data_IF_141094857759
#
_entry.id   IF_141094857759
#
_cell.length_a   1.000
_cell.length_b   1.000
_cell.length_c   1.000
_cell.angle_alpha   90.00
_cell.angle_beta   90.00
_cell.angle_gamma   90.00
#
_symmetry.space_group_name_H-M   'P 1'
#
loop_
_entity.id
_entity.type
_entity.pdbx_description
1 polymer ?
#
# COMPACT_ATOMS: atom_id res chain seq x y z
N UNK A 1 1.89 8.18 25.00
CA UNK A 1 3.48 8.00 25.02
C UNK A 1 4.17 8.51 26.03
N UNK A 2 3.14 9.61 27.42
CA UNK A 2 4.15 9.61 28.76
C UNK A 2 5.13 8.97 29.15
N UNK A 3 6.25 9.25 28.69
CA UNK A 3 7.52 9.15 29.48
C UNK A 3 7.71 7.90 29.87
N UNK A 4 8.45 7.35 29.28
CA UNK A 4 10.06 5.87 28.97
C UNK A 4 11.08 6.61 29.12
N UNK A 5 11.41 7.15 30.15
CA UNK A 5 12.50 7.80 30.70
C UNK A 5 13.24 6.59 31.31
N UNK A 6 14.44 5.84 30.25
CA UNK A 6 15.65 5.21 30.42
C UNK A 6 15.76 4.12 29.67
N UNK A 7 16.30 4.65 28.37
CA UNK A 7 16.93 3.72 27.22
C UNK A 7 16.52 4.14 25.95
N UNK A 8 15.99 5.46 25.68
CA UNK A 8 15.61 5.84 24.53
C UNK A 8 17.17 5.84 23.42
N UNK A 9 16.87 4.72 22.47
CA UNK A 9 18.13 4.79 21.52
C UNK A 9 18.22 6.46 20.67
N UNK A 10 18.86 7.46 20.99
CA UNK A 10 18.66 8.51 20.65
C UNK A 10 19.12 8.10 19.29
N UNK A 11 18.64 8.49 18.37
CA UNK A 11 18.52 8.37 16.65
C UNK A 11 19.25 9.40 16.11
N UNK A 12 19.70 10.59 16.70
CA UNK A 12 20.54 11.64 16.16
C UNK A 12 21.95 10.88 16.35
N UNK A 13 22.61 9.83 16.79
CA UNK A 13 23.57 8.95 16.77
C UNK A 13 22.91 7.92 15.35
N UNK A 14 22.29 7.37 14.92
CA UNK A 14 22.04 6.87 13.34
C UNK A 14 22.89 8.14 12.39
N UNK A 15 23.54 6.86 11.18
CA UNK A 15 24.11 7.49 10.56
C UNK A 15 22.84 8.54 9.67
N UNK A 16 23.02 9.45 9.05
CA UNK A 16 22.28 10.50 8.53
C UNK A 16 21.60 9.84 7.59
N UNK A 17 22.21 8.69 6.48
CA UNK A 17 21.33 8.36 5.54
C UNK A 17 20.12 7.40 5.83
N UNK A 18 20.21 6.94 6.89
CA UNK A 18 18.65 6.25 7.33
C UNK A 18 17.28 7.29 7.69
N UNK A 19 17.80 8.69 7.31
CA UNK A 19 17.20 9.60 7.75
C UNK A 19 16.93 11.25 6.66
N UNK A 20 17.53 10.67 5.42
CA UNK A 20 17.35 11.74 4.46
C UNK A 20 16.43 11.44 3.77
N UNK A 21 15.14 10.77 3.50
CA UNK A 21 14.18 10.19 2.39
C UNK A 21 12.86 9.71 3.40
N UNK A 22 12.15 11.02 3.85
CA UNK A 22 11.19 10.47 4.80
C UNK A 22 10.16 9.72 4.18
N UNK A 23 9.83 9.29 3.06
CA UNK A 23 9.41 8.11 2.46
C UNK A 23 9.56 6.65 2.93
N UNK A 24 11.36 6.78 3.06
CA UNK A 24 11.85 5.28 3.92
C UNK A 24 11.72 5.31 5.28
N UNK A 25 11.60 6.47 5.79
CA UNK A 25 11.49 6.28 7.14
C UNK A 25 9.71 6.10 7.20
N UNK A 26 9.00 6.61 6.56
CA UNK A 26 7.77 6.11 6.59
C UNK A 26 7.37 4.39 6.25
N UNK A 27 8.33 4.28 4.97
CA UNK A 27 7.95 2.39 4.91
C UNK A 27 8.31 1.74 5.71
N UNK A 28 9.65 1.80 6.60
CA UNK A 28 10.20 1.44 7.93
C UNK A 28 8.94 1.56 8.67
N UNK A 29 8.84 2.59 9.10
CA UNK A 29 7.00 2.47 9.87
C UNK A 29 6.20 1.96 9.77
N UNK A 30 5.76 1.59 8.80
CA UNK A 30 4.64 0.87 8.64
C UNK A 30 4.79 -0.65 8.42
N UNK A 31 6.20 -0.87 8.53
CA UNK A 31 6.53 -2.42 8.61
C UNK A 31 6.96 -2.50 10.13
N UNK A 32 7.53 -1.66 10.92
CA UNK A 32 7.01 -1.45 12.15
C UNK A 32 6.04 -1.90 13.35
N UNK A 33 4.77 -0.90 12.75
CA UNK A 33 3.89 -1.47 13.03
C UNK A 33 2.67 -2.73 12.88
N UNK A 34 3.26 -2.84 11.29
CA UNK A 34 3.00 -4.40 10.80
C UNK A 34 3.73 -5.59 12.27
N UNK A 35 4.42 -5.15 12.41
CA UNK A 35 5.43 -6.18 13.31
C UNK A 35 4.76 -6.31 14.72
N UNK A 36 4.56 -4.92 14.75
CA UNK A 36 3.94 -4.61 16.46
C UNK A 36 2.41 -5.52 16.46
N UNK A 37 1.78 -5.08 15.26
CA UNK A 37 0.45 -6.05 15.36
C UNK A 37 0.27 -7.20 15.28
N UNK A 38 1.78 -8.12 14.72
CA UNK A 38 1.48 -9.52 14.37
C UNK A 38 2.18 -10.18 15.53
N UNK A 39 2.42 -9.11 16.53
CA UNK A 39 3.38 -10.00 17.92
C UNK A 39 2.31 -9.44 18.91
N UNK A 40 1.39 -8.79 19.04
CA UNK A 40 0.53 -8.64 20.24
C UNK A 40 -0.37 -9.81 20.13
N UNK A 41 -0.97 -9.95 18.62
CA UNK A 41 -1.86 -11.10 18.26
C UNK A 41 -1.09 -12.82 18.94
N UNK A 42 0.16 -12.91 19.08
CA UNK A 42 0.77 -13.77 19.00
C UNK A 42 1.04 -14.01 20.54
N UNK A 43 0.54 -15.18 20.98
CA UNK A 43 0.75 -15.09 23.07
C UNK A 43 2.25 -16.01 23.20
N UNK A 44 2.32 -16.34 22.06
CA UNK A 44 3.64 -16.97 22.28
C UNK A 44 5.38 -16.21 21.87
N UNK A 45 5.14 -15.51 20.93
CA UNK A 45 5.72 -13.99 20.40
C UNK A 45 5.89 -13.00 21.51
N UNK A 46 4.52 -12.75 21.77
CA UNK A 46 4.55 -11.62 22.98
C UNK A 46 5.30 -12.07 24.24
N UNK A 47 5.68 -12.89 24.93
CA UNK A 47 7.14 -13.17 25.33
C UNK A 47 8.17 -12.99 24.89
N UNK A 48 8.45 -13.20 24.10
CA UNK A 48 9.82 -13.02 22.95
C UNK A 48 9.90 -11.55 23.14
N UNK A 49 8.57 -10.28 23.14
CA UNK A 49 8.85 -8.70 23.35
C UNK A 49 8.25 -8.59 24.52
N UNK A 50 7.86 -9.15 25.62
CA UNK A 50 7.66 -8.62 26.60
C UNK A 50 8.35 -7.20 27.01
N UNK A 51 9.73 -7.51 26.90
CA UNK A 51 11.32 -6.69 27.34
C UNK A 51 11.50 -5.41 26.03
N UNK A 52 10.52 -5.78 25.07
CA UNK A 52 11.26 -5.04 23.86
C UNK A 52 9.98 -4.19 23.31
N UNK A 53 8.72 -4.29 23.56
CA UNK A 53 7.43 -3.60 23.69
C UNK A 53 7.60 -1.98 23.78
N UNK A 54 8.45 -1.52 25.19
CA UNK A 54 8.19 -0.16 24.88
C UNK A 54 9.53 0.39 24.03
N UNK A 55 10.28 -0.67 23.76
CA UNK A 55 11.92 -0.03 22.89
C UNK A 55 10.83 0.10 21.25
N UNK A 56 10.07 -1.04 20.79
CA UNK A 56 9.54 -0.76 19.31
C UNK A 56 8.65 0.38 19.61
N UNK A 57 7.85 0.59 20.50
CA UNK A 57 6.59 2.04 20.83
C UNK A 57 7.52 3.13 20.62
N UNK A 58 8.68 2.89 20.96
CA UNK A 58 9.75 3.98 21.46
C UNK A 58 10.23 4.75 19.85
N UNK A 59 10.35 3.16 19.27
CA UNK A 59 11.22 3.65 17.45
C UNK A 59 9.84 4.35 16.96
N UNK A 60 8.93 3.74 16.87
CA UNK A 60 7.40 4.26 16.16
C UNK A 60 6.86 5.35 16.15
N UNK A 61 6.97 6.13 17.52
CA UNK A 61 6.68 7.05 18.03
C UNK A 61 8.11 8.05 17.42
N UNK A 62 9.16 7.72 17.57
CA UNK A 62 10.19 8.68 16.57
C UNK A 62 9.89 8.91 15.30
N UNK A 63 9.59 7.82 14.13
CA UNK A 63 9.53 7.82 13.18
C UNK A 63 8.26 8.83 12.76
N UNK A 64 7.05 8.17 13.75
CA UNK A 64 5.71 8.86 12.97
C UNK A 64 6.03 10.64 13.58
N UNK A 65 7.06 11.51 14.60
CA UNK A 65 7.55 12.48 14.57
C UNK A 65 7.99 13.13 13.06
N UNK A 66 9.37 12.16 12.94
CA UNK A 66 10.09 13.15 11.87
C UNK A 66 9.17 12.74 10.98
N UNK A 67 8.43 11.89 10.39
CA UNK A 67 7.70 12.03 9.53
C UNK A 67 6.46 13.53 9.63
N UNK A 68 6.07 13.27 10.37
CA UNK A 68 4.90 14.59 10.20
C UNK A 68 5.72 15.78 10.37
N UNK A 69 6.98 15.92 10.09
CA UNK A 69 7.87 17.28 10.33
C UNK A 69 9.01 17.42 9.20
N UNK A 70 8.70 16.65 8.47
CA UNK A 70 9.39 16.60 7.24
C UNK A 70 8.82 15.81 5.91
N UNK A 71 7.27 16.37 6.24
CA UNK A 71 6.16 15.93 4.88
C UNK A 71 6.64 16.30 3.44
N UNK A 72 7.10 15.56 2.60
CA UNK A 72 7.27 15.88 0.89
C UNK A 72 5.76 16.76 0.41
N UNK A 73 5.58 17.40 0.99
CA UNK A 73 4.03 17.98 0.56
C UNK A 73 4.05 18.91 -0.31
N UNK A 74 5.19 19.37 -0.86
CA UNK A 74 5.72 20.93 -1.69
C UNK A 74 6.49 20.57 -3.08
N UNK A 75 6.75 21.47 -3.69
CA UNK A 75 7.50 21.20 -5.09
C UNK A 75 6.23 21.16 -6.48
N UNK A 76 6.89 21.03 -7.75
CA UNK A 76 6.24 21.40 -8.74
C UNK A 76 5.23 19.81 -8.76
N UNK A 77 5.51 18.45 -8.53
CA UNK A 77 4.80 17.55 -8.88
C UNK A 77 4.93 16.71 -7.10
N UNK A 78 3.78 16.39 -7.01
CA UNK A 78 3.79 15.53 -5.24
C UNK A 78 3.19 14.51 -5.58
N UNK A 79 4.21 13.09 -5.54
CA UNK A 79 3.53 11.46 -5.78
C UNK A 79 3.30 10.83 -4.55
N UNK A 80 4.28 9.33 -5.02
CA UNK A 80 3.62 8.27 -4.28
C UNK A 80 4.51 8.91 -3.04
N UNK A 81 5.51 9.61 -2.94
CA UNK A 81 6.52 9.65 -1.60
C UNK A 81 5.52 10.32 -0.62
N UNK A 82 4.69 11.21 -1.01
CA UNK A 82 3.93 12.27 0.35
C UNK A 82 2.60 10.56 0.27
N UNK A 83 2.24 10.17 -0.64
CA UNK A 83 0.89 9.08 0.05
C UNK A 83 1.61 8.05 0.81
N UNK A 84 2.56 8.17 0.97
CA UNK A 84 3.34 6.41 1.89
C UNK A 84 3.61 7.12 3.43
N UNK A 85 3.98 8.47 2.89
CA UNK A 85 4.12 9.32 4.07
C UNK A 85 2.54 9.39 5.03
N UNK A 86 1.61 10.09 4.04
CA UNK A 86 0.34 10.02 4.62
C UNK A 86 -0.14 8.82 5.12
N UNK A 87 0.07 7.64 4.86
CA UNK A 87 -0.26 6.32 4.74
C UNK A 87 0.48 5.59 6.29
N UNK A 88 1.57 5.87 6.41
CA UNK A 88 2.30 5.55 7.67
C UNK A 88 1.59 6.56 9.00
N UNK A 89 1.17 7.75 8.81
CA UNK A 89 0.65 8.70 9.90
C UNK A 89 -0.47 7.88 9.72
N UNK A 90 -1.49 7.35 9.15
CA UNK A 90 -2.51 7.64 9.72
C UNK A 90 -2.62 5.95 10.08
N UNK A 91 -1.87 5.19 9.56
CA UNK A 91 -1.59 3.67 9.94
C UNK A 91 -1.35 3.92 11.97
N UNK A 92 -0.62 4.58 11.79
CA UNK A 92 0.24 4.88 13.26
C UNK A 92 -0.92 5.67 14.37
N UNK A 93 -1.74 6.29 13.53
CA UNK A 93 -3.10 6.66 14.68
C UNK A 93 -3.70 5.76 14.85
N UNK A 94 -4.51 5.13 13.51
CA UNK A 94 -5.32 4.26 13.99
C UNK A 94 -4.89 2.99 14.40
N UNK A 95 -3.73 2.45 14.88
CA UNK A 95 -3.62 1.45 15.77
C UNK A 95 -2.96 1.83 17.23
N UNK A 96 -2.41 2.86 17.40
CA UNK A 96 -2.43 3.50 18.77
C UNK A 96 -3.34 3.97 19.83
N UNK A 97 -4.02 4.81 18.82
CA UNK A 97 -5.56 5.67 19.24
C UNK A 97 -4.79 6.48 20.83
N UNK A 98 -4.37 7.25 20.31
CA UNK A 98 -4.11 8.31 21.47
C UNK A 98 -5.43 9.65 21.83
N UNK A 99 -5.41 9.80 23.03
CA UNK A 99 -6.04 11.07 23.75
C UNK A 99 -6.05 12.30 22.74
N UNK A 100 -7.02 12.83 22.09
CA UNK A 100 -6.86 13.52 20.88
C UNK A 100 -6.27 13.45 19.30
N UNK A 101 -6.41 12.25 19.03
CA UNK A 101 -5.77 11.58 17.29
C UNK A 101 -7.09 11.91 16.72
N UNK A 102 -8.39 12.01 17.20
CA UNK A 102 -9.33 12.19 16.23
C UNK A 102 -9.28 13.12 15.17
N UNK A 103 -8.43 14.31 15.61
CA UNK A 103 -8.52 15.60 15.20
C UNK A 103 -7.15 15.83 14.33
N UNK A 104 -6.26 14.68 14.97
CA UNK A 104 -5.00 15.13 13.78
C UNK A 104 -5.07 14.05 13.04
N UNK A 105 -6.11 12.35 13.08
CA UNK A 105 -6.33 11.83 12.06
C UNK A 105 -7.48 12.24 11.04
N UNK A 106 -8.75 13.25 11.28
CA UNK A 106 -9.57 13.81 10.39
C UNK A 106 -8.47 14.83 9.35
N UNK A 107 -7.28 15.56 10.06
CA UNK A 107 -6.35 16.84 9.43
C UNK A 107 -6.03 15.91 8.36
N UNK A 108 -5.08 14.58 8.62
CA UNK A 108 -4.49 14.33 7.71
C UNK A 108 -5.19 13.35 6.76
N UNK A 109 -6.22 12.45 7.21
CA UNK A 109 -7.18 12.15 6.10
C UNK A 109 -8.04 13.67 5.04
N UNK A 110 -7.64 14.17 5.80
CA UNK A 110 -8.45 15.41 4.60
C UNK A 110 -7.29 15.99 3.69
N UNK A 111 -5.65 15.43 4.07
CA UNK A 111 -4.93 15.82 3.48
C UNK A 111 -5.03 14.68 2.57
N UNK A 112 -5.32 13.40 2.71
CA UNK A 112 -5.00 12.10 1.67
C UNK A 112 -6.33 12.73 0.12
N UNK A 113 -7.20 12.77 1.12
CA UNK A 113 -8.51 13.36 -0.18
C UNK A 113 -7.83 14.09 -0.96
N UNK A 114 -7.19 15.08 -0.61
CA UNK A 114 -6.65 16.60 -1.75
C UNK A 114 -6.00 15.45 -2.34
N UNK A 115 -4.58 14.50 -2.23
CA UNK A 115 -3.65 14.02 -3.09
C UNK A 115 -4.38 12.81 -3.65
N UNK A 116 -5.14 12.20 -3.35
CA UNK A 116 -6.13 11.10 -4.22
C UNK A 116 -6.24 11.79 -5.38
N UNK A 117 -6.99 12.87 -5.14
CA UNK A 117 -7.89 13.84 -6.39
C UNK A 117 -6.41 14.58 -7.65
N UNK A 118 -5.43 13.75 -6.64
CA UNK A 118 -4.48 14.46 -7.91
C UNK A 118 -3.07 13.58 -8.27
N UNK A 119 -3.20 12.13 -7.60
CA UNK A 119 -2.38 11.36 -7.51
C UNK A 119 -3.72 9.94 -8.52
N UNK A 120 -4.32 9.95 -8.61
CA UNK A 120 -5.17 9.18 -9.65
C UNK A 120 -6.04 9.55 -10.73
N UNK A 121 -6.01 9.06 -11.97
CA UNK A 121 -6.88 9.46 -12.74
C UNK A 121 -8.39 9.32 -12.59
N UNK A 122 -8.92 9.42 -13.70
CA UNK A 122 -10.61 9.49 -13.72
C UNK A 122 -10.82 8.12 -13.75
N UNK A 123 -9.91 7.11 -14.73
CA UNK A 123 -10.19 5.61 -14.86
C UNK A 123 -9.62 4.92 -13.44
N UNK A 124 -8.90 5.41 -12.62
CA UNK A 124 -8.36 5.12 -11.38
C UNK A 124 -7.05 4.63 -11.20
N UNK A 125 -6.40 4.88 -12.47
CA UNK A 125 -4.75 4.86 -12.52
C UNK A 125 -4.26 5.39 -12.04
N UNK A 126 -2.71 5.24 -11.57
CA UNK A 126 -1.89 6.38 -11.24
C UNK A 126 -1.21 7.29 -12.11
N UNK A 127 -1.10 8.68 -11.91
CA UNK A 127 -0.32 9.72 -12.80
C UNK A 127 0.81 9.22 -13.33
N UNK A 128 1.61 8.51 -12.55
CA UNK A 128 3.21 8.28 -12.42
C UNK A 128 3.13 7.35 -13.79
N UNK A 129 2.17 6.95 -14.41
CA UNK A 129 2.67 5.61 -15.61
C UNK A 129 3.35 4.67 -15.61
N UNK A 130 3.72 4.36 -14.36
CA UNK A 130 4.44 2.90 -13.79
C UNK A 130 3.02 2.12 -13.65
N UNK A 131 3.80 0.37 -14.36
CA UNK A 131 3.17 -0.50 -13.91
C UNK A 131 3.55 -1.30 -11.60
N UNK A 132 4.81 -0.86 -11.99
CA UNK A 132 5.10 -1.29 -10.78
C UNK A 132 4.57 -0.41 -9.33
N UNK A 133 5.00 1.00 -9.65
CA UNK A 133 4.06 2.18 -8.93
C UNK A 133 2.83 2.42 -8.47
N UNK A 134 1.81 1.76 -9.58
CA UNK A 134 0.26 1.49 -9.49
C UNK A 134 0.16 0.16 -8.58
N UNK A 135 0.96 -0.46 -8.40
CA UNK A 135 0.67 -1.74 -7.29
C UNK A 135 1.03 -1.20 -5.94
N UNK A 136 2.52 -0.43 -6.11
CA UNK A 136 2.38 0.12 -4.49
C UNK A 136 2.03 1.26 -4.27
N UNK A 137 1.37 2.06 -4.84
CA UNK A 137 0.40 3.09 -4.42
C UNK A 137 -0.96 2.30 -3.95
N UNK A 138 -1.45 1.05 -4.63
CA UNK A 138 -2.58 0.66 -4.36
C UNK A 138 -2.37 -0.34 -3.06
N UNK A 139 -1.29 -0.71 -2.32
CA UNK A 139 -1.18 -1.19 -1.29
C UNK A 139 -0.92 -0.41 -0.02
N UNK A 140 -0.26 1.09 -0.69
CA UNK A 140 -1.05 2.52 0.37
C UNK A 140 -2.25 2.50 0.54
N UNK A 141 -3.08 2.42 -0.51
CA UNK A 141 -4.64 2.61 -0.77
C UNK A 141 -5.44 1.81 0.19
N UNK A 142 -4.82 0.60 0.05
CA UNK A 142 -5.59 -0.77 1.09
C UNK A 142 -5.24 -0.28 2.59
N UNK A 143 -3.96 -0.28 2.46
CA UNK A 143 -3.87 0.49 4.82
C UNK A 143 -4.58 2.11 4.70
N UNK A 144 -4.43 2.84 4.35
CA UNK A 144 -4.93 4.25 4.41
C UNK A 144 -6.60 3.29 4.74
N UNK A 145 -7.57 2.74 3.69
CA UNK A 145 -9.25 2.12 3.79
C UNK A 145 -8.76 1.37 5.11
N UNK A 146 -8.11 0.91 5.71
CA UNK A 146 -8.13 -0.02 6.92
C UNK A 146 -8.04 0.68 8.45
N UNK A 147 -7.05 1.93 7.99
CA UNK A 147 -6.57 2.84 8.75
C UNK A 147 -7.58 3.41 9.25
N UNK A 148 -8.85 4.36 8.01
CA UNK A 148 -9.72 5.02 7.81
C UNK A 148 -11.15 4.15 8.90
N UNK A 149 -11.23 2.98 8.05
CA UNK A 149 -12.77 2.10 8.66
C UNK A 149 -12.62 2.01 10.46
N UNK A 150 -10.90 1.87 10.78
CA UNK A 150 -10.66 1.81 12.18
C UNK A 150 -11.15 3.08 13.19
N UNK A 151 -10.91 3.99 12.40
CA UNK A 151 -11.31 5.78 13.00
C UNK A 151 -12.49 6.01 12.59
N UNK A 152 -13.04 6.14 11.72
CA UNK A 152 -14.24 6.48 10.98
C UNK A 152 -14.83 5.59 10.01
N UNK A 153 -15.58 4.20 10.06
CA UNK A 153 -16.13 3.70 9.55
C UNK A 153 -17.11 4.50 8.35
N UNK A 154 -17.77 5.23 8.79
CA UNK A 154 -18.60 5.98 7.74
C UNK A 154 -18.11 7.22 7.21
N UNK A 155 -16.97 7.30 6.77
CA UNK A 155 -16.02 8.15 5.58
C UNK A 155 -16.49 7.83 4.66
N UNK A 156 -16.75 8.88 3.61
CA UNK A 156 -17.15 9.05 2.23
C UNK A 156 -15.88 8.82 1.46
N UNK A 157 -15.04 9.21 2.07
CA UNK A 157 -13.41 8.91 1.59
C UNK A 157 -13.49 7.16 1.31
N UNK A 158 -13.74 6.40 2.01
CA UNK A 158 -13.61 4.86 1.73
C UNK A 158 -14.54 4.60 0.42
N UNK A 159 -15.74 5.26 -0.18
CA UNK A 159 -16.33 4.95 -1.35
C UNK A 159 -15.68 5.63 -2.45
N UNK A 160 -14.45 6.84 -2.49
CA UNK A 160 -13.46 7.32 -3.43
C UNK A 160 -12.26 5.91 -3.44
N UNK A 161 -11.91 5.72 -2.14
CA UNK A 161 -10.50 4.76 -2.12
C UNK A 161 -10.97 3.00 -2.92
N UNK A 162 -12.06 2.76 -2.51
CA UNK A 162 -12.62 1.44 -2.98
C UNK A 162 -12.72 1.18 -4.70
N UNK A 163 -13.50 2.40 -5.20
CA UNK A 163 -13.18 2.41 -6.33
C UNK A 163 -12.03 2.40 -7.48
N UNK A 164 -10.85 3.60 -6.47
CA UNK A 164 -9.58 3.72 -7.09
C UNK A 164 -8.98 1.79 -7.27
N UNK A 165 -9.10 1.48 -5.87
CA UNK A 165 -8.56 -0.19 -5.90
C UNK A 165 -9.03 -1.20 -6.39
N UNK A 166 -10.37 -1.01 -6.69
CA UNK A 166 -10.89 -2.06 -7.57
C UNK A 166 -10.42 -1.61 -8.79
N UNK A 167 -10.52 -0.77 -9.51
CA UNK A 167 -9.81 0.10 -10.96
C UNK A 167 -8.17 -0.27 -10.97
N UNK A 168 -7.47 -0.13 -10.00
CA UNK A 168 -6.11 -0.99 -10.22
C UNK A 168 -6.07 -2.30 -9.84
N UNK A 169 -6.98 -2.91 -9.13
CA UNK A 169 -7.21 -4.57 -9.05
C UNK A 169 -7.37 -4.92 -10.32
N UNK A 170 -8.62 -4.70 -11.33
CA UNK A 170 -8.55 -4.50 -12.89
C UNK A 170 -7.35 -4.62 -13.54
N UNK A 171 -6.74 -3.04 -13.42
CA UNK A 171 -5.79 -2.76 -14.32
C UNK A 171 -4.39 -3.51 -14.15
N UNK A 172 -3.91 -4.12 -12.81
CA UNK A 172 -3.01 -5.11 -12.17
C UNK A 172 -3.31 -6.22 -13.09
N UNK A 173 -4.20 -6.85 -12.66
CA UNK A 173 -4.77 -8.46 -13.31
C UNK A 173 -4.85 -8.48 -14.90
N UNK A 174 -4.84 -7.29 -15.41
CA UNK A 174 -4.94 -7.31 -16.91
C UNK A 174 -3.58 -7.08 -17.85
N UNK A 175 -2.70 -6.32 -16.74
CA UNK A 175 -0.75 -6.26 -17.08
C UNK A 175 -0.62 -7.97 -16.73
N UNK A 176 -0.86 -8.69 -15.60
CA UNK A 176 -0.12 -9.95 -15.29
C UNK A 176 0.31 -11.25 -16.62
N UNK A 177 1.18 -11.52 -16.55
CA UNK A 177 1.19 -12.51 -17.50
C UNK A 177 2.49 -13.55 -16.93
N UNK A 178 1.79 -14.99 -16.94
CA UNK A 178 2.46 -16.43 -16.26
C UNK A 178 3.17 -15.85 -14.86
N UNK A 179 1.82 -14.69 -14.27
CA UNK A 179 2.03 -14.56 -13.50
C UNK A 179 2.82 -13.65 -12.98
N UNK A 180 3.82 -13.09 -13.54
CA UNK A 180 4.84 -12.13 -13.19
C UNK A 180 3.73 -10.26 -14.38
N UNK A 181 3.82 -9.06 -13.10
CA UNK A 181 3.78 -7.99 -13.64
C UNK A 181 3.97 -7.42 -15.03
N UNK A 182 3.46 -7.29 -16.08
CA UNK A 182 4.43 -6.34 -17.38
C UNK A 182 5.05 -4.91 -16.79
N UNK A 183 6.35 -5.28 -17.12
CA UNK A 183 7.17 -3.65 -16.70
C UNK A 183 6.80 -2.48 -17.47
N UNK A 184 6.15 -1.68 -17.18
CA UNK A 184 5.66 -0.64 -17.97
C UNK A 184 6.42 0.57 -16.95
N UNK A 185 7.40 1.38 -17.43
CA UNK A 185 7.94 2.09 -16.58
C UNK A 185 8.98 2.15 -15.53
N UNK A 186 9.28 2.50 -14.52
CA UNK A 186 10.58 2.42 -13.60
C UNK A 186 9.93 0.76 -12.75
N UNK A 187 10.95 0.16 -12.23
CA UNK A 187 10.51 -0.78 -11.43
C UNK A 187 11.89 -0.58 -10.30
N UNK A 188 11.53 -0.02 -8.89
CA UNK A 188 12.12 0.30 -7.95
C UNK A 188 11.80 -0.63 -6.94
N UNK A 189 11.15 -2.01 -7.03
CA UNK A 189 10.93 -3.13 -6.43
C UNK A 189 10.02 -2.71 -5.19
N UNK A 190 9.34 -1.60 -4.87
CA UNK A 190 8.86 -0.99 -4.15
C UNK A 190 8.04 -1.56 -3.48
N UNK A 191 7.77 -2.12 -2.43
CA UNK A 191 6.42 -2.65 -1.55
C UNK A 191 6.32 -2.48 -0.24
N UNK A 192 4.91 -2.31 0.02
CA UNK A 192 4.94 -1.99 1.66
C UNK A 192 4.58 -3.12 2.78
N UNK A 193 3.83 -4.22 1.44
CA UNK A 193 3.57 -5.58 1.92
C UNK A 193 4.90 -6.29 1.95
N UNK A 194 5.65 -6.72 3.04
CA UNK A 194 7.33 -7.21 2.65
C UNK A 194 7.32 -8.58 3.65
N UNK A 195 6.19 -9.15 3.40
CA UNK A 195 5.68 -10.34 4.59
C UNK A 195 6.72 -11.69 3.94
N UNK A 196 6.96 -12.01 2.64
CA UNK A 196 7.19 -13.12 1.90
C UNK A 196 8.88 -12.43 1.78
N UNK A 197 9.91 -14.02 2.15
CA UNK A 197 11.31 -13.81 2.38
C UNK A 197 11.48 -14.18 0.43
N UNK A 198 11.03 -14.43 -0.37
CA UNK A 198 11.08 -14.70 -1.90
C UNK A 198 11.57 -13.72 -2.59
N UNK A 199 12.73 -12.91 -2.05
CA UNK A 199 13.29 -11.83 -2.80
C UNK A 199 14.14 -12.10 -4.56
N UNK A 200 13.48 -13.19 -4.58
CA UNK A 200 13.93 -13.71 -6.04
C UNK A 200 12.68 -13.51 -7.14
N UNK A 201 11.12 -13.03 -6.61
CA UNK A 201 10.02 -13.20 -7.33
C UNK A 201 9.62 -11.66 -6.98
N UNK A 202 10.74 -10.71 -7.48
CA UNK A 202 9.83 -9.33 -7.41
C UNK A 202 8.61 -8.71 -8.42
N UNK A 203 8.20 -9.28 -9.52
CA UNK A 203 7.37 -9.03 -10.43
C UNK A 203 6.21 -9.72 -10.23
N UNK A 204 6.14 -10.71 -9.25
CA UNK A 204 5.05 -11.71 -8.89
C UNK A 204 4.00 -11.00 -7.77
N UNK A 205 2.56 -10.49 -8.99
CA UNK A 205 1.12 -10.06 -8.40
C UNK A 205 0.43 -10.62 -8.04
N UNK A 206 0.20 -11.56 -8.28
CA UNK A 206 -1.16 -12.40 -8.01
C UNK A 206 -0.89 -12.31 -6.77
N UNK A 207 -0.34 -12.35 -5.45
CA UNK A 207 -0.76 -12.28 -4.03
C UNK A 207 -1.83 -10.76 -4.07
N UNK A 208 -1.22 -9.24 -4.79
CA UNK A 208 -1.96 -8.65 -4.79
C UNK A 208 -3.70 -8.40 -5.19
N UNK A 209 -3.59 -9.04 -6.32
CA UNK A 209 -4.73 -9.12 -6.79
C UNK A 209 -6.09 -10.09 -5.96
N UNK A 210 -5.10 -11.34 -5.16
CA UNK A 210 -5.84 -11.78 -4.76
C UNK A 210 -6.52 -11.27 -3.25
N UNK A 211 -5.23 -10.59 -2.58
CA UNK A 211 -5.44 -9.66 -1.42
C UNK A 211 -6.56 -8.87 -1.40
N UNK A 212 -6.52 -8.28 -2.81
CA UNK A 212 -7.60 -7.64 -2.93
C UNK A 212 -8.85 -8.04 -3.11
N UNK A 213 -9.38 -9.07 -3.80
CA UNK A 213 -10.31 -10.08 -3.74
C UNK A 213 -11.01 -10.37 -2.47
N UNK A 214 -9.83 -10.88 -1.86
CA UNK A 214 -9.78 -11.47 -0.50
C UNK A 214 -10.71 -10.06 0.63
N UNK A 215 -10.35 -8.89 0.51
CA UNK A 215 -10.82 -7.70 1.41
C UNK A 215 -12.27 -7.66 0.98
N UNK A 216 -12.71 -7.77 -0.31
CA UNK A 216 -14.35 -7.28 -1.32
C UNK A 216 -15.19 -8.42 -1.01
N UNK A 217 -14.71 -10.00 -0.75
CA UNK A 217 -15.43 -11.23 -1.31
C UNK A 217 -15.99 -11.23 0.72
N UNK A 218 -15.06 -10.84 1.52
CA UNK A 218 -15.24 -11.13 3.19
C UNK A 218 -16.12 -10.43 3.53
N UNK A 219 -17.30 -11.29 4.10
CA UNK A 219 -19.20 -10.50 4.80
C UNK A 219 -18.10 -10.10 6.03
N UNK A 220 -17.57 -10.18 6.62
CA UNK A 220 -16.69 -9.10 8.37
C UNK A 220 -16.36 -8.64 8.30
N UNK A 221 -17.54 -7.40 8.13
CA UNK A 221 -17.03 -5.95 8.44
C UNK A 221 -16.36 -5.44 9.62
N UNK A 222 -16.97 -5.95 10.69
CA UNK A 222 -16.69 -5.82 11.87
C UNK A 222 -15.60 -6.38 12.43
N UNK A 223 -14.52 -6.85 11.44
CA UNK A 223 -13.29 -6.96 12.75
C UNK A 223 -12.30 -5.95 12.63
N UNK A 224 -11.60 -5.57 13.82
CA UNK A 224 -10.44 -4.77 13.91
C UNK A 224 -9.45 -4.56 13.27
N UNK A 225 -8.92 -3.86 12.91
CA UNK A 225 -8.11 -3.39 12.32
C UNK A 225 -6.72 -4.48 12.42
N UNK A 226 -6.71 -4.97 13.39
CA UNK A 226 -5.57 -5.77 13.63
C UNK A 226 -5.84 -7.52 13.09
N UNK A 227 -7.17 -7.83 13.30
CA UNK A 227 -7.48 -9.09 12.66
C UNK A 227 -7.49 -8.90 11.40
N UNK A 228 -7.62 -7.29 10.65
CA UNK A 228 -7.71 -7.33 9.27
C UNK A 228 -5.80 -7.67 8.71
N UNK A 229 -5.46 -6.63 9.46
CA UNK A 229 -3.66 -6.99 9.13
C UNK A 229 -3.22 -8.35 9.29
N UNK A 230 -3.51 -9.11 10.40
CA UNK A 230 -3.18 -10.37 10.36
C UNK A 230 -3.80 -11.27 9.27
N UNK A 231 -5.40 -11.42 8.72
CA UNK A 231 -5.47 -12.37 7.69
C UNK A 231 -4.63 -11.59 6.42
N UNK A 232 -4.26 -10.25 6.10
CA UNK A 232 -3.25 -9.93 5.25
C UNK A 232 -1.77 -10.72 5.56
N UNK A 233 -0.98 -10.85 6.71
CA UNK A 233 0.06 -11.10 7.28
C UNK A 233 -0.54 -12.85 6.59
N UNK A 234 -1.21 -13.33 7.21
CA UNK A 234 -1.18 -14.94 6.83
C UNK A 234 -1.54 -15.44 6.02
N UNK A 235 -2.58 -14.29 5.01
CA UNK A 235 -2.66 -15.20 3.02
C UNK A 235 -1.24 -14.83 2.47
N UNK A 236 -0.35 -14.09 2.77
CA UNK A 236 0.87 -13.29 2.22
C UNK A 236 1.63 -15.05 2.44
N UNK A 237 1.40 -15.42 3.75
CA UNK A 237 2.80 -16.61 4.06
C UNK A 237 1.95 -17.40 3.59
N UNK A 238 0.68 -18.21 3.65
CA UNK A 238 -0.16 -19.31 3.18
C UNK A 238 -0.19 -19.27 1.90
N UNK A 239 -0.09 -18.49 1.13
CA UNK A 239 -0.01 -18.23 -0.62
C UNK A 239 1.19 -18.43 -1.29
N UNK A 240 1.87 -18.98 -0.63
CA UNK A 240 3.51 -19.29 -1.11
C UNK A 240 3.70 -20.93 -1.85
N UNK A 241 2.16 -21.62 -0.63
CA UNK A 241 2.36 -23.28 -0.73
C UNK A 241 1.40 -23.71 -1.96
N UNK A 242 0.53 -22.79 -2.35
CA UNK A 242 -0.45 -23.17 -2.97
C UNK A 242 -0.95 -22.33 -4.20
N UNK A 243 -0.20 -21.90 -5.19
CA UNK A 243 -0.83 -21.43 -6.10
C UNK A 243 -1.91 -22.83 -6.91
N UNK A 244 -2.98 -22.75 -6.39
CA UNK A 244 -4.15 -23.13 -7.42
C UNK A 244 -3.98 -21.95 -8.22
N UNK A 245 -4.01 -21.77 -9.87
CA UNK A 245 -4.80 -20.80 -10.67
C UNK A 245 -6.44 -21.00 -9.86
N UNK A 246 -6.49 -19.30 -8.89
CA UNK A 246 -7.89 -19.61 -8.34
C UNK A 246 -8.56 -19.39 -10.06
N UNK A 247 -9.61 -19.97 -10.71
CA UNK A 247 -10.17 -20.01 -11.32
C UNK A 247 -10.85 -18.50 -11.46
N UNK A 248 -10.12 -17.68 -12.27
CA UNK A 248 -10.50 -16.06 -12.42
C UNK A 248 -12.46 -15.99 -13.15
N UNK A 249 -13.07 -15.91 -12.39
CA UNK A 249 -14.07 -15.55 -12.46
C UNK A 249 -15.01 -14.21 -13.14
N UNK A 250 -13.52 -13.71 -12.70
CA UNK A 250 -13.91 -12.24 -13.21
C UNK A 250 -12.74 -11.85 -14.18
N UNK A 251 -12.72 -12.93 -15.07
CA UNK A 251 -11.58 -12.79 -16.23
C UNK A 251 -12.24 -13.14 -17.27
N UNK A 252 -13.24 -12.09 -18.24
CA UNK A 252 -13.78 -12.85 -19.77
C UNK A 252 -13.27 -13.97 -19.90
N UNK A 253 -13.87 -14.54 -20.21
CA UNK A 253 -12.99 -16.42 -21.16
C UNK A 253 -12.86 -15.91 -22.41
N UNK A 254 -11.66 -15.72 -22.68
CA UNK A 254 -11.11 -15.49 -23.87
C UNK A 254 -11.56 -16.41 -24.84
N UNK A 255 -11.99 -15.95 -25.93
CA UNK A 255 -12.39 -17.08 -27.20
C UNK A 255 -11.59 -16.53 -27.84
N UNK A 256 -10.99 -17.10 -29.30
CA UNK A 256 -10.03 -16.73 -30.56
C UNK A 256 -10.09 -15.30 -30.50
N UNK A 257 -11.12 -14.22 -30.21
CA UNK A 257 -10.79 -13.32 -30.16
C UNK A 257 -9.83 -12.54 -29.45
N UNK A 258 -9.44 -11.29 -29.90
CA UNK A 258 -8.38 -10.49 -28.49
C UNK A 258 -9.46 -9.70 -28.00
N UNK A 259 -9.43 -9.81 -26.64
CA UNK A 259 -9.88 -8.70 -26.23
C UNK A 259 -9.25 -7.33 -25.69
N UNK A 260 -9.61 -6.82 -26.49
CA UNK A 260 -9.07 -4.90 -25.91
C UNK A 260 -9.22 -4.22 -24.97
N UNK A 261 -8.64 -3.97 -23.75
CA UNK A 261 -8.31 -2.63 -22.86
C UNK A 261 -7.54 -1.49 -22.83
N UNK A 262 -8.69 -0.32 -22.83
CA UNK A 262 -7.71 1.00 -23.05
C UNK A 262 -7.66 1.53 -22.05
N UNK A 263 -6.32 2.12 -21.02
CA UNK A 263 -6.42 2.98 -20.16
C UNK A 263 -6.07 4.45 -21.07
N UNK A 264 -7.03 5.66 -21.50
CA UNK A 264 -6.30 7.16 -22.23
C UNK A 264 -5.31 7.82 -20.88
N UNK A 265 -5.73 7.49 -20.14
CA UNK A 265 -5.15 8.54 -18.87
C UNK A 265 -3.80 7.91 -18.59
N UNK A 266 -3.56 6.28 -18.27
CA UNK A 266 -2.34 5.90 -18.24
C UNK A 266 -1.72 6.29 -19.56
N UNK A 267 -2.50 5.69 -20.45
CA UNK A 267 -2.01 5.37 -22.08
C UNK A 267 -1.63 4.10 -22.53
N UNK A 268 -1.78 3.23 -21.87
CA UNK A 268 -1.72 1.59 -21.84
C UNK A 268 -3.03 1.48 -22.97
N UNK A 269 -2.41 0.41 -24.00
CA UNK A 269 -3.36 -0.42 -24.63
C UNK A 269 -3.00 -1.60 -25.05
N UNK A 270 -3.86 -2.58 -24.20
CA UNK A 270 -3.86 -3.96 -24.18
C UNK A 270 -4.53 -5.06 -25.06
N UNK A 271 -4.13 -6.11 -25.86
CA UNK A 271 -4.58 -7.04 -26.57
C UNK A 271 -4.48 -8.57 -26.16
N UNK A 272 -5.33 -8.98 -25.68
CA UNK A 272 -5.00 -10.64 -25.05
C UNK A 272 -6.40 -11.33 -25.39
N UNK A 273 -5.26 -12.71 -25.51
CA UNK A 273 -6.15 -13.86 -25.26
C UNK A 273 -5.96 -14.98 -24.51
N UNK A 274 -6.07 -16.21 -24.64
CA UNK A 274 -5.81 -17.38 -24.18
C UNK A 274 -4.12 -17.68 -24.09
N UNK A 275 -3.56 -17.07 -25.42
CA UNK A 275 -2.33 -17.66 -26.00
C UNK A 275 -1.53 -16.67 -26.63
N UNK A 276 -1.61 -15.18 -25.89
CA UNK A 276 -1.17 -14.15 -26.97
C UNK A 276 -1.36 -12.82 -25.79
N UNK A 277 -0.53 -11.80 -25.66
CA UNK A 277 -0.54 -10.88 -25.09
C UNK A 277 0.30 -9.88 -25.68
N UNK A 278 -0.46 -8.75 -25.84
CA UNK A 278 0.15 -7.49 -26.24
C UNK A 278 -0.49 -6.07 -26.06
N UNK A 279 0.90 -5.89 -25.52
CA UNK A 279 0.57 -4.13 -25.31
C UNK A 279 1.26 -2.92 -25.74
N UNK A 280 1.04 -2.10 -25.64
CA UNK A 280 1.32 -0.69 -26.09
C UNK A 280 1.40 0.57 -25.33
N UNK A 281 2.13 0.87 -24.40
CA UNK A 281 2.59 2.13 -24.12
C UNK A 281 2.63 3.18 -25.07
N UNK A 282 1.39 3.92 -25.06
CA UNK A 282 1.53 5.45 -25.63
C UNK A 282 0.62 6.51 -25.17
N UNK A 283 1.08 7.38 -24.13
CA UNK A 283 -0.24 8.47 -23.58
C UNK A 283 1.09 9.45 -22.99
N UNK A 284 0.57 10.11 -21.88
CA UNK A 284 1.05 11.42 -21.46
C UNK A 284 2.39 10.71 -20.68
N UNK A 285 2.90 11.51 -20.04
CA UNK A 285 3.86 11.41 -19.24
C UNK A 285 3.66 12.21 -18.11
N UNK A 286 3.33 11.49 -17.00
CA UNK A 286 2.81 11.53 -15.97
C UNK A 286 1.87 13.02 -15.90
N UNK A 287 2.11 13.93 -14.78
CA UNK A 287 1.35 15.79 -15.07
C UNK A 287 2.61 16.29 -14.64
N UNK A 288 2.44 17.26 -16.05
CA UNK A 288 3.57 18.49 -16.42
C UNK A 288 4.81 17.56 -17.03
N UNK A 289 4.49 16.18 -17.69
CA UNK A 289 5.83 15.52 -18.36
C UNK A 289 6.65 15.06 -16.66
N UNK A 290 6.25 15.36 -15.79
CA UNK A 290 6.82 14.40 -14.58
C UNK A 290 5.90 13.12 -14.40
N UNK A 291 6.60 12.06 -14.11
CA UNK A 291 5.65 10.31 -13.96
C UNK A 291 6.40 9.81 -15.24
N UNK A 292 6.27 8.78 -15.47
CA UNK A 292 6.47 7.96 -16.58
C UNK A 292 7.97 7.36 -16.26
N UNK A 293 8.17 7.29 -15.04
CA UNK A 293 9.71 6.88 -14.61
C UNK A 293 10.42 5.49 -15.73
#
# INVERSE_FOLDING_TARGET
>A
LQKANSGIIDVSKFPKIYWDSPMDVAIRNINLVFHFLSIENNSAKAEILGNNKDLVSSYISQHYEYIKNNLEDSGNVVGNHYLIELTSILLTIATFKFENDYKEFEYFQNKLKIEIKKQFNDDGTSFEGSSHYAAFVTEALIICKLSIQEMDNQSKLLEEIDEIIKANRTFISLLIVDGDLSQIGDNDSGRLFYFSFNEDEPLKMNWLVNLIDNLYNDNNQDKKIQDKFKQIIDSDISSLDEFKAVENKAIPVFTKEYECYASKDFGIYIWRNDDEYFSIRCGPIGQNGFGGH
#
